data_IF_699157629230
#
_entry.id   IF_699157629230
#
_cell.length_a   1.000
_cell.length_b   1.000
_cell.length_c   1.000
_cell.angle_alpha   90.00
_cell.angle_beta   90.00
_cell.angle_gamma   90.00
#
_symmetry.space_group_name_H-M   'P 1'
#
loop_
_entity.id
_entity.type
_entity.pdbx_description
1 polymer ?
#
# COMPACT_ATOMS: atom_id res chain seq x y z
N UNK A 1 6.06 8.83 -2.41
CA UNK A 1 5.15 8.07 -1.62
C UNK A 1 5.87 8.16 0.05
N UNK A 2 7.24 8.72 0.26
CA UNK A 2 7.85 8.83 1.72
C UNK A 2 7.25 8.79 2.95
N UNK A 3 6.77 10.35 2.48
CA UNK A 3 5.57 10.77 3.39
C UNK A 3 4.55 10.47 4.09
N UNK A 4 3.78 9.95 2.72
CA UNK A 4 2.21 9.09 2.91
C UNK A 4 2.67 8.34 3.88
N UNK A 5 3.83 7.18 3.41
CA UNK A 5 3.88 5.86 4.14
C UNK A 5 4.33 5.92 5.59
N UNK A 6 5.37 7.66 6.17
CA UNK A 6 5.43 7.74 7.50
C UNK A 6 4.29 8.31 7.58
N UNK A 7 3.38 9.16 7.53
CA UNK A 7 1.64 9.15 7.94
C UNK A 7 1.55 8.18 8.33
N UNK A 8 1.25 7.06 7.33
CA UNK A 8 0.29 6.09 7.56
C UNK A 8 0.99 5.19 8.99
N UNK A 9 2.37 5.12 9.33
CA UNK A 9 3.18 4.70 10.12
C UNK A 9 2.75 5.46 11.78
N UNK A 10 2.98 6.99 11.50
CA UNK A 10 2.83 7.67 12.54
C UNK A 10 1.48 7.18 13.38
N UNK A 11 0.47 6.88 12.39
CA UNK A 11 -0.90 7.01 12.67
C UNK A 11 -1.11 5.53 13.38
N UNK A 12 -0.33 4.33 12.67
CA UNK A 12 -0.54 3.02 13.10
C UNK A 12 0.24 3.25 14.76
N UNK A 13 1.43 4.14 15.12
CA UNK A 13 1.80 3.94 16.34
C UNK A 13 1.36 4.20 17.59
N UNK A 14 1.19 4.19 18.75
CA UNK A 14 0.53 4.65 20.05
C UNK A 14 0.78 6.14 19.99
N UNK A 15 -0.39 7.37 20.28
CA UNK A 15 -0.09 8.63 20.36
C UNK A 15 0.39 8.66 21.70
N UNK A 16 1.30 9.91 22.00
CA UNK A 16 1.63 10.72 21.40
C UNK A 16 3.27 9.62 20.86
N UNK A 17 2.85 9.78 18.89
CA UNK A 17 4.09 8.79 18.86
C UNK A 17 5.34 9.79 19.06
N UNK A 18 6.24 8.56 18.99
CA UNK A 18 8.10 8.53 19.22
C UNK A 18 8.63 8.72 17.66
N UNK A 19 8.12 8.35 16.76
CA UNK A 19 8.52 7.95 15.21
C UNK A 19 9.88 8.82 15.21
N UNK A 20 10.58 8.24 15.05
CA UNK A 20 12.03 8.52 14.57
C UNK A 20 12.73 7.91 13.22
N UNK A 21 12.48 8.46 12.48
CA UNK A 21 13.04 7.76 11.05
C UNK A 21 14.96 7.59 11.06
N UNK A 22 15.62 6.22 10.95
CA UNK A 22 16.62 6.40 11.03
C UNK A 22 17.14 5.84 9.17
N UNK A 23 16.48 5.18 8.17
CA UNK A 23 17.21 5.02 6.91
C UNK A 23 15.71 4.35 6.34
N UNK A 24 15.99 5.12 4.64
CA UNK A 24 15.12 4.66 3.91
C UNK A 24 15.57 3.93 2.83
N UNK A 25 15.39 2.48 2.29
CA UNK A 25 16.19 1.89 1.08
C UNK A 25 14.62 2.16 0.14
N UNK A 26 14.78 2.45 -0.97
CA UNK A 26 14.19 2.40 -2.25
C UNK A 26 13.96 1.54 -3.39
N UNK A 27 12.78 0.40 -3.87
CA UNK A 27 13.62 -0.05 -4.97
C UNK A 27 11.90 0.01 -5.56
N UNK A 28 12.27 -0.26 -7.23
CA UNK A 28 11.43 0.17 -7.85
C UNK A 28 11.38 -0.89 -9.33
N UNK A 29 10.53 -1.89 -9.43
CA UNK A 29 10.53 -2.81 -10.22
C UNK A 29 9.19 -2.48 -11.30
N UNK A 30 9.46 -2.79 -12.55
CA UNK A 30 8.30 -3.33 -13.66
C UNK A 30 8.11 -4.62 -13.20
N UNK A 31 6.44 -4.43 -13.08
CA UNK A 31 5.29 -5.34 -12.90
C UNK A 31 5.05 -5.89 -14.39
N UNK A 32 5.03 -7.11 -14.28
CA UNK A 32 4.86 -7.93 -15.79
C UNK A 32 3.23 -8.03 -15.54
N UNK A 33 2.94 -7.68 -16.77
CA UNK A 33 1.47 -7.55 -17.25
C UNK A 33 0.31 -8.92 -16.76
N UNK A 34 0.70 -9.63 -16.66
CA UNK A 34 -0.24 -11.38 -16.25
C UNK A 34 0.03 -10.83 -14.35
N UNK A 35 1.18 -10.37 -13.78
CA UNK A 35 1.06 -10.10 -12.36
C UNK A 35 0.23 -8.58 -12.27
N UNK A 36 0.14 -8.01 -12.94
CA UNK A 36 -0.25 -6.61 -12.46
C UNK A 36 -2.03 -7.22 -12.57
N UNK A 37 -2.56 -8.26 -13.97
CA UNK A 37 -3.78 -8.06 -14.01
C UNK A 37 -4.21 -9.36 -12.41
N UNK A 38 -3.55 -9.92 -12.08
CA UNK A 38 -3.62 -10.89 -10.94
C UNK A 38 -3.68 -10.00 -10.05
N UNK A 39 -3.28 -9.15 -9.38
CA UNK A 39 -3.39 -8.20 -8.43
C UNK A 39 -4.19 -7.13 -8.30
N UNK A 40 -4.73 -6.81 -9.61
CA UNK A 40 -5.25 -5.92 -9.84
C UNK A 40 -7.32 -6.67 -9.69
N UNK A 41 -7.13 -8.23 -10.37
CA UNK A 41 -7.89 -9.18 -9.97
C UNK A 41 -8.60 -9.53 -8.36
N UNK A 42 -7.33 -9.88 -8.02
CA UNK A 42 -7.74 -10.23 -6.46
C UNK A 42 -8.30 -8.69 -5.38
N UNK A 43 -7.50 -7.74 -5.59
CA UNK A 43 -8.24 -6.36 -5.14
C UNK A 43 -9.72 -6.39 -5.69
N UNK A 44 -10.17 -6.39 -7.11
CA UNK A 44 -11.35 -5.91 -7.10
C UNK A 44 -12.12 -7.00 -6.79
N UNK A 45 -11.91 -8.30 -6.48
CA UNK A 45 -12.99 -9.62 -5.60
C UNK A 45 -12.92 -9.21 -4.26
N UNK A 46 -11.95 -8.35 -3.62
CA UNK A 46 -12.51 -8.07 -2.28
C UNK A 46 -13.48 -7.04 -1.74
N UNK A 47 -13.87 -6.32 -2.81
CA UNK A 47 -15.03 -5.58 -3.17
C UNK A 47 -16.14 -5.83 -2.49
N UNK A 48 -16.96 -5.72 -1.69
CA UNK A 48 -18.30 -5.93 -1.54
C UNK A 48 -19.08 -5.28 -2.20
N UNK A 49 -19.45 -4.38 -2.76
CA UNK A 49 -20.19 -3.95 -3.88
C UNK A 49 -20.35 -4.05 -5.37
N UNK A 50 -21.26 -5.36 -5.61
CA UNK A 50 -21.03 -5.63 -6.96
C UNK A 50 -21.25 -3.73 -8.60
N UNK A 51 -21.57 -3.11 -8.10
CA UNK A 51 -21.34 -2.09 -9.25
C UNK A 51 -20.37 -1.53 -9.59
N UNK A 52 -19.16 -1.35 -8.43
CA UNK A 52 -18.21 -1.08 -8.06
C UNK A 52 -17.41 -2.08 -8.75
N UNK A 53 -17.76 -3.05 -8.50
CA UNK A 53 -17.00 -4.27 -9.34
C UNK A 53 -16.85 -4.64 -10.74
N UNK A 54 -17.60 -3.93 -11.22
CA UNK A 54 -18.04 -4.44 -12.34
C UNK A 54 -17.17 -3.02 -13.53
N UNK A 55 -17.61 -2.12 -12.72
CA UNK A 55 -16.59 -0.76 -13.05
C UNK A 55 -15.03 -0.84 -13.39
N UNK A 56 -14.60 -1.85 -11.89
CA UNK A 56 -13.57 -1.69 -11.89
C UNK A 56 -12.85 -2.53 -12.64
N UNK A 57 -13.30 -4.04 -13.29
CA UNK A 57 -13.16 -4.81 -14.40
C UNK A 57 -12.84 -4.20 -15.27
N UNK A 58 -13.96 -3.21 -16.03
CA UNK A 58 -13.94 -2.67 -17.25
C UNK A 58 -12.88 -1.81 -17.31
N UNK A 59 -12.81 -1.23 -16.16
CA UNK A 59 -11.66 0.05 -16.26
C UNK A 59 -10.20 -1.00 -16.44
N UNK A 60 -9.97 -2.22 -15.66
CA UNK A 60 -8.65 -3.37 -15.89
C UNK A 60 -8.69 -3.71 -16.88
N UNK A 61 -9.13 -3.86 -17.66
CA UNK A 61 -9.41 -4.21 -18.48
C UNK A 61 -8.86 -3.30 -20.17
N UNK A 62 -9.50 -2.29 -19.45
CA UNK A 62 -8.88 -0.85 -20.68
C UNK A 62 -7.23 -0.84 -20.58
N UNK A 63 -7.42 -0.85 -19.21
CA UNK A 63 -5.99 -0.58 -18.50
C UNK A 63 -4.97 -1.54 -18.89
N UNK A 64 -5.21 -2.99 -19.09
CA UNK A 64 -4.41 -4.14 -19.50
C UNK A 64 -4.01 -3.58 -21.49
N UNK A 65 -5.17 -3.80 -22.46
CA UNK A 65 -5.36 -2.99 -23.06
C UNK A 65 -4.65 -1.91 -23.66
N UNK A 66 -3.88 -1.01 -23.13
CA UNK A 66 -3.15 -0.37 -23.21
C UNK A 66 -1.93 -0.42 -22.89
N UNK A 67 -1.73 -1.13 -21.91
CA UNK A 67 -0.16 -1.91 -21.69
C UNK A 67 0.36 -2.59 -22.90
N UNK A 68 -0.60 -3.42 -23.54
CA UNK A 68 -0.65 -4.40 -24.45
C UNK A 68 0.33 -3.96 -25.47
N UNK A 69 -0.84 -2.98 -26.20
CA UNK A 69 -0.52 -2.04 -27.28
C UNK A 69 0.46 -1.30 -27.21
N UNK A 70 1.43 -0.99 -25.73
CA UNK A 70 2.33 0.33 -25.64
C UNK A 70 1.66 1.84 -25.87
N UNK A 71 0.81 1.96 -25.81
CA UNK A 71 0.15 3.34 -25.55
C UNK A 71 0.30 3.85 -24.11
N UNK A 72 0.62 2.78 -23.13
CA UNK A 72 0.83 2.97 -21.23
C UNK A 72 2.01 1.95 -21.12
N UNK A 73 2.87 2.62 -20.32
CA UNK A 73 4.34 2.17 -19.98
C UNK A 73 3.48 1.07 -18.91
N UNK A 74 5.19 0.40 -18.76
CA UNK A 74 4.09 -0.90 -17.69
C UNK A 74 3.73 -0.44 -16.16
N UNK A 75 2.95 -0.96 -15.74
CA UNK A 75 3.11 -0.75 -14.47
C UNK A 75 4.35 -0.81 -13.84
N UNK A 76 4.14 -0.02 -12.36
CA UNK A 76 5.40 0.18 -11.44
C UNK A 76 4.91 -0.67 -9.74
N UNK A 77 5.96 -1.09 -9.02
CA UNK A 77 5.44 -1.47 -7.89
C UNK A 77 7.06 -0.67 -7.48
N UNK A 78 6.45 0.05 -6.77
CA UNK A 78 7.01 1.27 -5.84
C UNK A 78 7.24 0.61 -4.10
N UNK A 79 8.55 0.05 -3.69
CA UNK A 79 9.02 0.01 -2.24
C UNK A 79 9.84 0.47 -2.11
N UNK A 80 9.22 0.84 -0.38
CA UNK A 80 10.35 1.91 0.37
C UNK A 80 10.51 0.74 1.73
N UNK A 81 11.33 0.12 2.20
CA UNK A 81 11.93 -0.05 3.48
C UNK A 81 12.18 0.55 4.48
N UNK A 82 11.09 1.37 5.50
CA UNK A 82 11.51 2.25 6.31
C UNK A 82 12.18 1.63 7.33
N UNK A 83 13.36 2.01 7.91
CA UNK A 83 14.20 1.56 9.46
C UNK A 83 13.64 2.75 9.90
N UNK A 84 13.09 2.92 11.33
CA UNK A 84 12.26 3.35 12.38
C UNK A 84 12.53 3.02 13.85
N UNK A 85 13.10 4.25 14.85
CA UNK A 85 12.83 4.10 16.35
C UNK A 85 11.47 4.57 16.58
N UNK A 86 10.91 4.17 17.17
CA UNK A 86 9.57 4.61 17.97
C UNK A 86 9.64 3.46 19.62
N UNK A 87 9.15 4.08 20.43
CA UNK A 87 8.68 3.93 21.74
C UNK A 87 7.35 2.80 21.40
N UNK A 88 7.34 1.38 22.42
CA UNK A 88 6.64 0.63 22.35
C UNK A 88 5.07 0.92 23.42
N UNK A 89 4.50 0.10 24.02
CA UNK A 89 3.25 0.16 25.06
C UNK A 89 3.96 0.69 26.33
N UNK A 90 5.49 0.32 26.49
CA UNK A 90 5.79 0.74 27.88
C UNK A 90 6.57 2.22 27.67
N UNK A 91 6.46 2.15 26.76
CA UNK A 91 7.40 4.15 26.54
C UNK A 91 9.13 3.55 26.37
N UNK A 92 9.47 2.35 26.04
CA UNK A 92 10.93 1.45 25.72
C UNK A 92 11.12 2.08 24.32
N UNK A 93 11.88 3.14 23.85
CA UNK A 93 12.55 2.90 22.19
C UNK A 93 12.83 1.15 21.79
N UNK A 94 12.20 1.10 20.28
CA UNK A 94 12.58 -0.20 20.07
C UNK A 94 12.99 0.49 18.36
N UNK A 95 13.68 -0.09 17.55
CA UNK A 95 13.81 -0.30 16.59
C UNK A 95 12.99 -1.22 16.18
N UNK A 96 12.56 -0.88 14.64
CA UNK A 96 11.38 -1.69 13.60
C UNK A 96 11.81 -1.10 12.39
N UNK A 97 11.10 -2.28 11.61
CA UNK A 97 11.41 -1.94 9.51
C UNK A 97 10.01 -2.37 9.57
N UNK A 98 9.27 -1.32 8.66
CA UNK A 98 8.32 -0.97 7.78
C UNK A 98 8.39 -1.28 6.40
N UNK A 99 7.73 -1.76 5.39
CA UNK A 99 7.49 -1.88 4.34
C UNK A 99 6.35 -1.26 3.71
N UNK A 100 6.59 -0.30 2.84
CA UNK A 100 5.76 0.44 1.92
C UNK A 100 5.68 0.00 0.71
N UNK A 101 4.39 -0.15 -0.12
CA UNK A 101 4.45 -0.70 -1.52
C UNK A 101 3.27 0.40 -2.30
N UNK A 102 3.57 0.19 -3.31
CA UNK A 102 2.33 1.24 -4.43
C UNK A 102 2.48 0.95 -5.66
N UNK A 103 1.45 -0.35 -6.17
CA UNK A 103 1.27 -0.34 -7.44
C UNK A 103 0.90 1.24 -8.23
N UNK A 104 2.24 1.45 -9.17
CA UNK A 104 1.35 2.67 -9.78
C UNK A 104 1.12 2.22 -11.30
N UNK A 105 0.34 2.61 -11.78
CA UNK A 105 -0.29 2.15 -13.13
C UNK A 105 0.44 3.34 -14.17
N UNK A 106 0.71 4.25 -13.90
CA UNK A 106 1.49 4.95 -14.73
C UNK A 106 2.71 5.12 -14.47
N UNK A 107 3.34 4.21 -13.73
CA UNK A 107 4.65 4.63 -13.41
C UNK A 107 5.24 5.40 -12.49
N UNK A 108 4.30 6.90 -11.91
CA UNK A 108 4.91 7.94 -10.84
C UNK A 108 4.57 7.32 -9.47
N UNK A 109 5.55 7.46 -8.95
CA UNK A 109 5.56 7.81 -7.16
C UNK A 109 4.42 8.91 -6.86
N UNK A 110 3.76 10.34 -7.67
CA UNK A 110 2.99 11.05 -7.40
C UNK A 110 1.97 10.78 -7.00
N UNK A 111 1.51 9.29 -7.37
CA UNK A 111 -0.49 8.84 -6.78
C UNK A 111 -0.11 8.19 -5.39
N UNK A 112 0.84 8.05 -5.02
CA UNK A 112 0.68 7.88 -3.80
C UNK A 112 0.09 8.67 -2.71
N UNK A 113 -0.97 7.93 -2.12
CA UNK A 113 -1.80 8.58 -1.18
C UNK A 113 -2.12 7.29 -0.27
N UNK A 114 -2.41 8.20 0.75
CA UNK A 114 -3.23 7.23 2.19
C UNK A 114 -4.28 6.12 2.41
N UNK A 115 -4.69 6.05 1.11
CA UNK A 115 -5.49 4.79 0.35
C UNK A 115 -5.23 3.96 0.22
N UNK A 116 -4.10 3.79 -1.13
CA UNK A 116 -3.22 2.94 -1.88
C UNK A 116 -2.02 2.43 -1.57
N UNK A 117 -1.60 3.50 -0.77
CA UNK A 117 -0.20 3.12 -0.01
C UNK A 117 -0.53 2.14 0.63
N UNK A 118 -0.08 0.79 0.39
CA UNK A 118 0.19 -0.16 1.99
C UNK A 118 1.26 -0.26 2.47
N UNK A 119 0.94 -0.42 3.81
CA UNK A 119 2.30 -0.65 4.77
C UNK A 119 2.33 -1.80 5.99
N UNK A 120 3.20 -2.30 5.58
CA UNK A 120 3.05 -3.97 5.92
C UNK A 120 1.80 -4.76 5.57
N UNK A 121 1.87 -4.32 4.36
CA UNK A 121 1.30 -5.57 3.50
C UNK A 121 -0.35 -5.08 3.37
N UNK A 122 -0.62 -4.34 3.96
CA UNK A 122 -2.34 -3.46 4.07
C UNK A 122 -2.50 -2.29 3.60
N UNK A 123 -3.59 -1.66 3.47
CA UNK A 123 -3.90 -0.61 3.10
C UNK A 123 -4.47 0.31 4.29
N UNK A 124 -4.94 1.60 4.61
CA UNK A 124 -5.29 1.76 5.95
C UNK A 124 -6.77 1.60 6.57
N UNK A 125 -7.44 1.32 5.30
CA UNK A 125 -8.70 0.52 5.35
C UNK A 125 -8.39 -0.83 6.28
N UNK A 126 -8.23 -1.78 5.53
CA UNK A 126 -7.50 -2.87 5.63
C UNK A 126 -7.08 -3.05 7.54
N UNK A 127 -6.41 -2.08 7.57
CA UNK A 127 -5.35 -2.61 9.06
C UNK A 127 -6.85 -1.88 9.57
N UNK A 128 -7.41 -1.09 9.48
CA UNK A 128 -8.65 -0.96 10.72
C UNK A 128 -9.63 -1.97 10.72
N UNK A 129 -10.02 -2.59 9.90
CA UNK A 129 -10.88 -3.71 9.97
C UNK A 129 -10.27 -4.36 10.49
N UNK A 130 -8.69 -5.12 10.24
CA UNK A 130 -8.22 -6.29 11.12
C UNK A 130 -8.39 -5.83 13.22
N UNK A 131 -7.97 -4.48 13.38
CA UNK A 131 -7.83 -4.07 14.69
C UNK A 131 -9.24 -3.93 15.07
N UNK A 132 -10.56 -4.05 14.27
CA UNK A 132 -11.77 -3.86 15.04
C UNK A 132 -12.11 -5.70 15.05
N UNK A 133 -11.70 -6.53 14.35
CA UNK A 133 -11.84 -7.86 13.92
C UNK A 133 -11.31 -8.31 15.30
N UNK A 134 -9.55 -8.33 15.79
CA UNK A 134 -9.19 -8.69 16.92
C UNK A 134 -9.62 -7.73 18.04
N UNK A 135 -10.51 -6.67 18.30
CA UNK A 135 -11.09 -6.14 19.17
C UNK A 135 -12.14 -7.04 19.46
N UNK A 136 -13.31 -7.53 19.18
CA UNK A 136 -14.21 -8.16 18.85
C UNK A 136 -13.93 -9.71 19.24
N UNK A 137 -12.75 -10.01 19.31
CA UNK A 137 -12.48 -11.14 19.78
C UNK A 137 -11.89 -11.79 21.29
N UNK A 138 -11.98 -10.22 21.98
CA UNK A 138 -11.46 -10.35 23.15
C UNK A 138 -12.52 -9.91 24.09
#
# INVERSE_FOLDING_TARGET
MTRVCEKILIDRLRSPSTYKRIEIDHYSDPVPLEEFRKIREDEIAKTSNAGYRDFERQMLKINTDLIASGSRGAPIMFKKYIRYDAANAYGTPIRALSECTLLSENGSESEASIFNVRVDGTTKSEYLIKLIKESNQN
#
